data_IF_654064083887
#
_entry.id   IF_654064083887
#
_cell.length_a   1.000
_cell.length_b   1.000
_cell.length_c   1.000
_cell.angle_alpha   90.00
_cell.angle_beta   90.00
_cell.angle_gamma   90.00
#
_symmetry.space_group_name_H-M   'P 1'
#
loop_
_entity.id
_entity.type
_entity.pdbx_description
1 polymer ?
#
# COMPACT_ATOMS: atom_id res chain seq x y z
N UNK A 1 3.20 -15.60 -0.74
CA UNK A 1 3.92 -15.11 0.50
C UNK A 1 2.45 -14.89 1.86
N UNK A 2 3.12 -14.89 2.42
CA UNK A 2 1.39 -14.73 3.58
C UNK A 2 2.23 -13.70 4.34
N UNK A 3 1.33 -12.60 4.26
CA UNK A 3 1.15 -11.22 5.21
C UNK A 3 0.29 -11.42 6.37
N UNK A 4 0.99 -10.92 7.76
CA UNK A 4 -0.01 -11.63 8.96
C UNK A 4 -0.91 -10.03 9.40
N UNK A 5 -0.49 -8.75 8.74
CA UNK A 5 -1.17 -7.58 9.53
C UNK A 5 -0.20 -6.79 8.24
N UNK A 6 -0.42 -5.26 9.78
CA UNK A 6 0.52 -4.02 9.06
C UNK A 6 0.65 -3.47 10.28
N UNK A 7 2.04 -3.16 9.91
CA UNK A 7 2.83 -2.91 11.24
C UNK A 7 2.53 -1.01 11.18
N UNK A 8 1.53 -0.49 11.92
CA UNK A 8 1.62 1.21 11.75
C UNK A 8 2.11 1.31 13.16
N UNK A 9 2.70 2.47 13.16
CA UNK A 9 2.94 3.76 13.96
C UNK A 9 2.72 5.04 13.76
N UNK A 10 3.28 5.92 14.87
CA UNK A 10 3.04 7.45 14.38
C UNK A 10 3.31 8.03 13.47
N UNK A 11 4.47 7.75 12.58
CA UNK A 11 5.01 8.60 11.48
C UNK A 11 4.65 7.53 10.76
N UNK A 12 4.42 6.72 9.82
CA UNK A 12 3.26 6.41 8.87
C UNK A 12 2.25 6.67 8.65
N UNK A 13 1.49 6.52 10.64
CA UNK A 13 0.34 6.65 10.41
C UNK A 13 -0.10 8.61 9.90
N UNK A 14 0.75 9.60 10.12
CA UNK A 14 0.24 10.65 10.07
C UNK A 14 1.02 10.93 8.44
N UNK A 15 1.99 10.28 7.97
CA UNK A 15 1.98 10.64 7.03
C UNK A 15 1.38 9.75 5.63
N UNK A 16 0.22 8.46 5.82
CA UNK A 16 -0.43 8.01 5.30
C UNK A 16 -1.62 9.15 5.25
N UNK A 17 -2.21 9.44 6.31
CA UNK A 17 -3.44 9.62 6.50
C UNK A 17 -3.57 11.69 5.77
N UNK A 18 -2.24 12.19 5.82
CA UNK A 18 -2.10 13.23 5.38
C UNK A 18 -2.35 13.86 3.64
N UNK A 19 -2.56 13.10 3.01
CA UNK A 19 -3.20 12.50 1.85
C UNK A 19 -4.67 12.41 1.32
N UNK A 20 -5.09 12.39 2.34
CA UNK A 20 -6.90 11.75 2.54
C UNK A 20 -7.18 10.58 2.55
N UNK A 21 -6.12 10.03 2.89
CA UNK A 21 -6.95 8.38 2.91
C UNK A 21 -6.58 7.71 4.27
N UNK A 22 -7.58 7.41 4.73
CA UNK A 22 -8.00 6.47 5.87
C UNK A 22 -7.15 4.99 5.77
N UNK A 23 -6.72 4.87 7.24
CA UNK A 23 -5.95 3.34 7.82
C UNK A 23 -7.29 2.18 6.57
N UNK A 24 -8.04 2.07 7.45
CA UNK A 24 -9.54 1.07 6.93
C UNK A 24 -9.48 1.54 4.70
N UNK A 25 -9.13 2.29 4.16
CA UNK A 25 -9.36 2.46 3.15
C UNK A 25 -7.54 2.06 2.40
N UNK A 26 -6.88 2.12 3.32
CA UNK A 26 -5.31 1.11 3.05
C UNK A 26 -5.68 -0.08 3.22
N UNK A 27 -5.81 -0.51 4.47
CA UNK A 27 -5.94 -1.91 4.52
C UNK A 27 -7.15 -3.20 3.67
N UNK A 28 -8.39 -2.13 3.30
CA UNK A 28 -9.11 -2.76 2.10
C UNK A 28 -8.53 -2.88 0.99
N UNK A 29 -7.60 -2.28 0.60
CA UNK A 29 -6.86 -2.77 -0.50
C UNK A 29 -6.37 -4.16 -0.45
N UNK A 30 -6.03 -4.34 0.58
CA UNK A 30 -5.88 -5.95 0.46
C UNK A 30 -6.71 -7.15 0.78
N UNK A 31 -7.75 -6.86 1.04
CA UNK A 31 -8.86 -7.37 0.77
C UNK A 31 -9.98 -7.32 -0.18
N UNK A 32 -9.04 -7.02 -1.57
CA UNK A 32 -9.90 -6.92 -2.89
C UNK A 32 -8.95 -7.48 -3.99
N UNK A 33 -9.34 -7.59 -4.74
CA UNK A 33 -7.98 -7.71 -6.24
C UNK A 33 -7.46 -6.45 -6.16
N UNK A 34 -6.09 -6.68 -6.09
CA UNK A 34 -4.54 -5.89 -6.30
C UNK A 34 -3.77 -6.36 -6.88
N UNK A 35 -2.76 -5.46 -7.09
CA UNK A 35 -1.40 -5.70 -8.27
C UNK A 35 -0.65 -5.25 -7.08
N UNK A 36 0.34 -6.53 -6.57
CA UNK A 36 1.86 -5.84 -6.10
C UNK A 36 3.06 -6.10 -7.04
N UNK A 37 3.75 -4.90 -7.27
CA UNK A 37 4.72 -4.99 -8.11
C UNK A 37 6.04 -4.35 -7.32
N UNK A 38 7.20 -4.69 -7.61
CA UNK A 38 8.89 -4.08 -6.94
C UNK A 38 8.57 -2.50 -7.13
N UNK A 39 9.05 -1.90 -6.48
CA UNK A 39 8.91 -0.24 -6.95
C UNK A 39 10.51 -0.51 -7.37
N UNK A 40 11.02 -0.63 -8.83
CA UNK A 40 12.55 -0.81 -9.05
C UNK A 40 13.07 0.40 -9.16
N UNK A 41 12.57 1.36 -8.98
CA UNK A 41 12.94 3.26 -9.19
C UNK A 41 13.44 3.55 -7.87
N UNK A 42 13.03 2.74 -6.66
CA UNK A 42 13.63 3.28 -5.54
C UNK A 42 14.10 1.94 -4.62
N UNK A 43 14.65 0.94 -4.69
CA UNK A 43 14.82 -0.17 -4.03
C UNK A 43 16.45 -0.39 -3.62
N UNK A 44 16.47 0.76 -3.40
CA UNK A 44 18.53 1.09 -2.76
C UNK A 44 18.56 0.22 -2.29
N UNK A 45 18.10 1.04 -1.03
CA UNK A 45 18.67 0.11 0.08
C UNK A 45 17.90 -0.35 1.00
N UNK A 46 15.95 -0.40 0.87
CA UNK A 46 14.43 -0.49 1.14
C UNK A 46 14.17 -1.25 0.22
N UNK A 47 13.77 -2.64 0.44
CA UNK A 47 12.79 -3.26 -0.48
C UNK A 47 11.19 -2.92 -0.58
N UNK A 48 10.93 -2.18 -1.53
CA UNK A 48 9.70 -1.51 -1.88
C UNK A 48 9.11 -2.04 -2.99
N UNK A 49 7.39 -1.86 -2.14
CA UNK A 49 6.50 -2.18 -3.39
C UNK A 49 5.52 -1.28 -3.61
N UNK A 50 5.24 -1.48 -4.82
CA UNK A 50 3.64 -0.70 -4.98
C UNK A 50 1.97 -1.61 -5.36
N UNK A 51 1.81 -1.33 -4.42
CA UNK A 51 0.11 -2.36 -4.23
C UNK A 51 -0.86 -0.87 -5.17
N UNK A 52 -1.25 -1.41 -5.52
CA UNK A 52 -2.48 -0.62 -7.05
C UNK A 52 -4.00 -1.57 -7.02
N UNK A 53 -4.87 -0.72 -6.47
CA UNK A 53 -5.81 -1.53 -6.43
C UNK A 53 -7.39 -0.62 -6.31
N UNK A 54 -8.09 -1.17 -5.66
CA UNK A 54 -9.54 -0.24 -5.31
C UNK A 54 -9.78 -0.40 -3.58
N UNK A 55 -10.02 0.71 -3.16
CA UNK A 55 -10.69 0.69 -1.88
C UNK A 55 -12.28 -0.05 -2.00
N UNK A 56 -12.66 0.24 -0.88
CA UNK A 56 -14.18 -0.45 -0.36
C UNK A 56 -15.38 0.34 -1.00
N UNK A 57 -14.94 1.39 -1.59
CA UNK A 57 -16.09 2.64 -2.39
C UNK A 57 -15.47 2.38 -3.61
N UNK A 58 -14.79 1.67 -4.45
CA UNK A 58 -14.39 1.47 -5.46
C UNK A 58 -13.45 2.66 -6.02
N UNK A 59 -12.76 3.16 -5.11
CA UNK A 59 -11.70 4.43 -5.24
C UNK A 59 -10.50 3.62 -5.81
N UNK A 60 -10.07 4.19 -7.11
CA UNK A 60 -8.45 3.72 -7.59
C UNK A 60 -7.59 3.81 -6.12
N UNK A 61 -6.70 3.16 -5.76
CA UNK A 61 -5.68 3.22 -4.91
C UNK A 61 -4.14 3.31 -5.21
N UNK A 62 -3.32 3.81 -4.81
CA UNK A 62 -1.94 3.86 -4.81
C UNK A 62 -1.25 3.66 -3.55
N UNK A 63 -0.51 2.61 -3.48
CA UNK A 63 0.11 2.62 -1.83
C UNK A 63 1.18 1.93 -2.07
N UNK A 64 2.67 2.76 -1.69
CA UNK A 64 3.87 1.95 -1.35
C UNK A 64 4.08 1.97 0.16
N UNK A 65 4.64 0.47 0.06
CA UNK A 65 4.45 0.05 1.45
C UNK A 65 6.23 -0.55 1.48
N UNK A 66 7.01 -1.12 2.74
CA UNK A 66 7.95 -2.36 2.36
C UNK A 66 7.31 -3.57 3.66
N UNK A 67 7.96 -4.62 3.79
CA UNK A 67 7.74 -5.68 4.39
C UNK A 67 8.81 -5.67 5.76
N UNK A 68 8.22 -5.69 6.77
CA UNK A 68 9.27 -6.30 7.61
C UNK A 68 8.70 -7.37 8.54
N UNK A 69 9.66 -7.99 9.00
CA UNK A 69 9.74 -9.29 10.03
C UNK A 69 9.81 -8.67 11.09
N UNK A 70 8.65 -9.20 12.12
CA UNK A 70 8.86 -8.71 13.57
C UNK A 70 8.49 -9.83 14.12
N UNK A 71 8.61 -10.12 15.62
CA UNK A 71 8.40 -11.41 15.98
C UNK A 71 7.63 -13.11 15.65
N UNK A 72 8.41 -12.68 14.02
CA UNK A 72 8.18 -14.39 13.68
C UNK A 72 6.72 -13.93 12.35
N UNK A 73 5.83 -12.98 12.65
CA UNK A 73 5.32 -12.25 11.59
C UNK A 73 5.61 -11.27 10.56
N UNK A 74 5.20 -11.38 9.13
CA UNK A 74 5.48 -10.56 7.91
C UNK A 74 4.45 -9.72 7.37
N UNK A 75 4.56 -8.59 8.13
CA UNK A 75 4.43 -7.01 8.28
C UNK A 75 3.91 -6.23 7.15
N UNK A 76 3.40 -5.58 6.63
CA UNK A 76 3.22 -4.73 5.76
C UNK A 76 3.15 -3.18 6.21
N UNK A 77 4.13 -2.61 6.00
CA UNK A 77 4.72 -0.81 6.60
C UNK A 77 4.27 -0.14 5.67
N UNK A 78 2.97 0.29 5.39
CA UNK A 78 2.98 1.55 4.88
C UNK A 78 3.88 2.92 4.75
N UNK A 79 4.43 2.85 3.57
CA UNK A 79 4.96 4.39 3.34
C UNK A 79 4.59 5.69 2.94
N UNK A 80 3.54 5.35 2.14
CA UNK A 80 2.91 6.33 1.78
C UNK A 80 1.63 5.58 0.56
N UNK A 81 0.37 6.54 0.81
CA UNK A 81 -0.79 6.28 0.42
C UNK A 81 -1.12 7.27 -0.51
N UNK A 82 -1.77 7.43 -1.70
CA UNK A 82 -2.76 8.01 -2.17
C UNK A 82 -3.91 7.95 -3.13
N UNK A 83 -5.28 8.43 -3.19
CA UNK A 83 -5.96 8.19 -4.26
C UNK A 83 -5.30 8.15 -5.89
N UNK A 84 -5.56 7.25 -6.64
CA UNK A 84 -4.99 7.58 -7.85
C UNK A 84 -6.59 8.72 -8.91
N UNK A 85 -6.03 9.01 -9.98
CA UNK A 85 -6.68 9.53 -11.27
C UNK A 85 -7.36 8.09 -11.99
N UNK A 86 -8.78 7.84 -12.23
CA UNK A 86 -9.31 6.52 -13.28
C UNK A 86 -8.15 6.31 -14.19
N UNK A 87 -7.80 7.66 -14.79
CA UNK A 87 -6.71 7.96 -16.34
C UNK A 87 -5.43 6.99 -15.38
N UNK A 88 -5.18 7.68 -14.64
CA UNK A 88 -3.91 6.84 -14.01
C UNK A 88 -3.97 4.69 -13.66
N UNK A 89 -5.07 5.15 -13.19
CA UNK A 89 -5.21 3.76 -13.01
C UNK A 89 -5.59 2.63 -14.07
N UNK A 90 -6.17 3.23 -15.32
CA UNK A 90 -6.26 2.30 -16.53
C UNK A 90 -4.77 1.95 -17.24
N UNK A 91 -3.88 2.64 -16.94
CA UNK A 91 -2.49 1.99 -16.96
C UNK A 91 -1.72 1.34 -16.46
N UNK A 92 -2.53 0.79 -15.45
CA UNK A 92 -2.32 -0.39 -13.98
C UNK A 92 -3.27 -1.52 -14.44
N UNK A 93 -4.72 -1.39 -14.68
CA UNK A 93 -5.75 -2.45 -15.60
C UNK A 93 -5.33 -3.27 -16.46
N UNK A 94 -5.20 -3.97 -16.65
CA UNK A 94 -4.67 -5.21 -17.50
C UNK A 94 -6.33 -5.78 -18.09
#
# INVERSE_FOLDING_TARGET
>A
MQIDGFDWDAGNLEKCSSHGVSLVEIESLFTRPHRITPDMKHSGDEERFLAIGHTDAGRPLFLVFTTRLNAGRLLVRPISARYMHVKEFRRYEW
#
